data_IF_612661301337
#
_entry.id   IF_612661301337
#
_cell.length_a   1.000
_cell.length_b   1.000
_cell.length_c   1.000
_cell.angle_alpha   90.00
_cell.angle_beta   90.00
_cell.angle_gamma   90.00
#
_symmetry.space_group_name_H-M   'P 1'
#
loop_
_entity.id
_entity.type
_entity.pdbx_description
1 polymer ?
#
# COMPACT_ATOMS: atom_id res chain seq x y z
N UNK A 1 15.22 12.67 6.12
CA UNK A 1 14.94 11.56 5.80
C UNK A 1 16.33 11.40 5.46
N UNK A 2 16.90 9.88 5.70
CA UNK A 2 18.25 10.04 4.55
C UNK A 2 17.97 8.16 4.20
N UNK A 3 18.09 9.13 2.85
CA UNK A 3 18.05 8.33 1.16
C UNK A 3 19.38 7.55 1.20
N UNK A 4 20.36 7.70 1.83
CA UNK A 4 21.65 7.24 1.22
C UNK A 4 22.38 6.41 2.60
N UNK A 5 21.46 5.58 3.13
CA UNK A 5 21.95 4.33 4.33
C UNK A 5 22.25 3.16 3.34
N UNK A 6 23.12 1.91 4.11
CA UNK A 6 23.33 1.00 3.70
C UNK A 6 22.25 -0.28 3.43
N UNK A 7 21.02 0.34 3.22
CA UNK A 7 19.68 -0.50 3.20
C UNK A 7 19.82 -0.43 1.33
N UNK A 8 19.68 0.99 0.92
CA UNK A 8 19.55 1.28 -0.16
C UNK A 8 20.28 1.20 -0.99
N UNK A 9 21.71 1.12 -0.45
CA UNK A 9 22.71 0.49 -1.48
C UNK A 9 22.79 -1.25 -1.31
N UNK A 10 22.36 -1.74 -0.51
CA UNK A 10 22.18 -3.44 -0.82
C UNK A 10 21.10 -3.78 -1.53
N UNK A 11 19.58 -2.72 -1.68
CA UNK A 11 18.91 -3.10 -2.30
C UNK A 11 19.40 -2.65 -4.30
N UNK A 12 20.05 -1.31 -4.36
CA UNK A 12 20.70 -1.40 -5.96
C UNK A 12 21.22 -2.84 -6.22
N UNK A 13 22.02 -3.39 -5.25
CA UNK A 13 23.01 -4.32 -5.48
C UNK A 13 21.95 -5.27 -5.68
N UNK A 14 21.22 -5.98 -4.93
CA UNK A 14 20.30 -6.97 -5.14
C UNK A 14 19.51 -6.41 -6.45
N UNK A 15 19.07 -5.57 -6.96
CA UNK A 15 18.00 -5.28 -8.16
C UNK A 15 19.53 -5.52 -9.32
N UNK A 16 20.82 -5.07 -8.78
CA UNK A 16 21.66 -5.71 -10.31
C UNK A 16 21.87 -6.99 -10.29
N UNK A 17 21.39 -7.75 -9.30
CA UNK A 17 21.92 -8.99 -9.65
C UNK A 17 20.51 -9.64 -10.25
N UNK A 18 19.86 -9.20 -10.63
CA UNK A 18 18.37 -10.11 -10.97
C UNK A 18 18.37 -9.22 -12.63
N UNK A 19 18.84 -7.82 -12.43
CA UNK A 19 18.80 -7.04 -13.58
C UNK A 19 19.93 -6.55 -14.05
N UNK A 20 20.83 -7.34 -14.64
CA UNK A 20 22.43 -7.10 -15.29
C UNK A 20 22.57 -5.85 -15.88
N UNK A 21 21.18 -5.36 -16.30
CA UNK A 21 21.38 -3.71 -16.74
C UNK A 21 21.79 -2.67 -16.14
N UNK A 22 21.27 -3.18 -15.12
CA UNK A 22 21.48 -2.19 -13.73
C UNK A 22 23.15 -2.21 -13.00
N UNK A 23 23.53 -2.57 -13.02
CA UNK A 23 25.20 -2.82 -12.98
C UNK A 23 25.99 -1.17 -13.08
N UNK A 24 26.28 -0.77 -12.18
CA UNK A 24 27.18 0.10 -12.55
C UNK A 24 26.19 1.59 -12.77
N UNK A 25 25.20 1.54 -12.56
CA UNK A 25 24.43 2.73 -12.98
C UNK A 25 23.76 3.06 -11.78
N UNK A 26 23.65 4.45 -11.99
CA UNK A 26 23.39 5.67 -10.72
C UNK A 26 21.04 5.93 -10.22
N UNK A 27 21.13 5.40 -9.18
CA UNK A 27 19.89 5.84 -8.98
C UNK A 27 20.02 7.66 -9.47
N UNK A 28 18.62 7.62 -10.08
CA UNK A 28 18.25 9.45 -10.68
C UNK A 28 17.61 9.85 -8.89
N UNK A 29 17.25 9.26 -8.42
CA UNK A 29 16.54 9.86 -7.33
C UNK A 29 16.34 8.33 -6.35
N UNK A 30 16.62 8.78 -4.90
CA UNK A 30 16.15 7.92 -4.02
C UNK A 30 15.47 8.28 -2.86
N UNK A 31 15.01 7.76 -2.18
CA UNK A 31 13.69 8.30 -1.13
C UNK A 31 13.56 6.99 -0.06
N UNK A 32 12.96 7.51 1.17
CA UNK A 32 12.62 5.71 2.11
C UNK A 32 11.33 6.80 2.88
N UNK A 33 10.34 6.34 3.51
CA UNK A 33 9.23 6.15 4.14
C UNK A 33 8.86 5.04 4.63
N UNK A 34 7.61 5.09 5.33
CA UNK A 34 7.29 3.99 6.14
C UNK A 34 5.99 3.69 5.36
N UNK A 35 5.72 2.50 5.74
CA UNK A 35 4.51 1.79 4.99
C UNK A 35 3.43 1.85 5.83
N UNK A 36 2.27 2.28 5.56
CA UNK A 36 0.95 2.53 6.43
C UNK A 36 0.57 0.79 6.97
N UNK A 37 0.50 0.30 7.95
CA UNK A 37 -0.12 -0.78 8.98
C UNK A 37 -1.52 -0.68 9.46
N UNK A 38 -2.43 -1.75 9.33
CA UNK A 38 -3.40 -1.16 10.16
C UNK A 38 -3.03 -2.36 11.02
N UNK A 39 -3.89 -2.22 12.10
CA UNK A 39 -3.66 -3.15 13.72
C UNK A 39 -4.02 -4.73 13.44
N UNK A 40 -5.21 -4.95 12.26
CA UNK A 40 -6.04 -6.06 11.78
C UNK A 40 -4.05 -6.57 10.69
N UNK A 41 -3.45 -5.72 10.32
CA UNK A 41 -2.55 -6.37 9.35
C UNK A 41 -3.67 -5.95 8.00
N UNK A 42 -4.37 -6.10 7.48
CA UNK A 42 -5.40 -6.34 6.63
C UNK A 42 -5.32 -4.76 5.84
N UNK A 43 -5.61 -4.74 5.20
CA UNK A 43 -5.86 -3.46 4.09
C UNK A 43 -7.00 -2.77 4.90
N UNK A 44 -7.33 -1.67 5.09
CA UNK A 44 -8.46 -0.59 5.40
C UNK A 44 -9.29 -0.48 4.27
N UNK A 45 -10.72 -0.78 4.10
CA UNK A 45 -11.60 -0.56 3.10
C UNK A 45 -13.03 -0.26 3.55
N UNK A 46 -13.50 1.33 3.36
CA UNK A 46 -15.06 1.49 3.88
C UNK A 46 -15.26 2.65 3.91
N UNK A 47 -16.23 2.73 5.04
CA UNK A 47 -16.96 4.00 5.52
C UNK A 47 -16.11 4.36 6.88
N UNK A 48 -15.81 5.85 7.40
CA UNK A 48 -15.26 5.98 8.54
C UNK A 48 -16.16 5.58 9.51
N UNK A 49 -16.08 5.06 10.58
CA UNK A 49 -16.79 4.46 11.38
C UNK A 49 -17.47 6.06 12.12
N UNK A 50 -16.61 6.80 12.15
CA UNK A 50 -17.70 8.35 12.85
C UNK A 50 -17.89 9.30 11.94
N UNK A 51 -17.63 9.63 10.71
CA UNK A 51 -18.13 10.37 10.24
C UNK A 51 -18.39 10.01 8.54
N UNK A 52 -19.51 10.19 8.43
CA UNK A 52 -20.18 9.02 7.45
C UNK A 52 -20.07 9.90 5.90
N UNK A 53 -19.48 11.08 5.50
CA UNK A 53 -19.12 11.58 4.26
C UNK A 53 -17.89 10.89 4.18
N UNK A 54 -17.28 10.23 5.22
CA UNK A 54 -15.73 10.08 4.59
C UNK A 54 -15.44 8.34 4.77
N UNK A 55 -14.53 8.28 3.56
CA UNK A 55 -14.02 7.08 2.53
C UNK A 55 -12.87 6.58 2.87
N UNK A 56 -12.33 5.58 3.79
CA UNK A 56 -10.69 5.05 3.74
C UNK A 56 -10.48 3.95 2.96
N UNK A 57 -9.31 4.33 2.00
CA UNK A 57 -8.59 3.05 1.26
C UNK A 57 -7.36 3.58 1.63
N UNK A 58 -6.93 2.62 2.54
CA UNK A 58 -5.29 2.70 3.14
C UNK A 58 -4.81 0.85 3.48
N UNK A 59 -3.72 1.07 3.99
CA UNK A 59 -3.15 0.04 4.83
C UNK A 59 -2.90 -1.31 4.63
N UNK A 60 -2.34 -1.00 2.64
CA UNK A 60 -2.18 -2.15 1.99
C UNK A 60 -0.54 -2.77 2.28
N UNK A 61 -0.17 -1.65 3.22
CA UNK A 61 1.47 -2.45 4.00
C UNK A 61 2.92 -2.99 2.89
N UNK A 62 2.83 -4.63 2.90
CA UNK A 62 3.76 -5.33 2.01
C UNK A 62 2.92 -5.50 0.78
N UNK A 63 1.72 -5.97 0.66
CA UNK A 63 0.95 -6.30 -0.35
C UNK A 63 0.29 -5.23 -1.21
N UNK A 64 0.12 -4.52 -1.12
CA UNK A 64 -0.20 -2.71 -1.79
C UNK A 64 -0.47 -2.76 -3.14
N UNK A 65 0.85 -3.10 -3.81
CA UNK A 65 0.84 -3.23 -5.12
C UNK A 65 -0.28 -4.29 -6.05
N UNK A 66 -0.04 -5.41 -5.25
CA UNK A 66 -0.52 -6.55 -5.17
C UNK A 66 -2.13 -6.48 -5.45
N UNK A 67 -2.64 -5.98 -4.36
CA UNK A 67 -4.08 -5.44 -4.53
C UNK A 67 -4.37 -4.73 -4.74
N UNK A 68 -4.27 -3.68 -4.98
CA UNK A 68 -4.57 -2.54 -5.39
C UNK A 68 -5.74 -2.36 -6.59
N UNK A 69 -5.35 -3.03 -7.67
CA UNK A 69 -6.53 -3.16 -8.95
C UNK A 69 -7.91 -3.97 -8.00
N UNK A 70 -7.60 -4.84 -7.48
CA UNK A 70 -8.86 -5.32 -6.56
C UNK A 70 -9.50 -4.40 -5.46
N UNK A 71 -8.95 -4.01 -4.80
CA UNK A 71 -9.54 -2.61 -3.72
C UNK A 71 -9.74 -1.78 -4.24
N UNK A 72 -9.42 -0.97 -5.73
CA UNK A 72 -10.19 0.03 -6.52
C UNK A 72 -11.16 -0.52 -7.20
N UNK A 73 -11.41 -2.09 -7.37
CA UNK A 73 -12.44 -2.23 -8.06
C UNK A 73 -14.00 -2.32 -6.88
N UNK A 74 -13.38 -3.27 -6.23
CA UNK A 74 -14.48 -3.06 -4.81
C UNK A 74 -14.76 -2.30 -4.13
N UNK A 75 -14.00 -0.88 -4.06
CA UNK A 75 -14.07 0.18 -3.16
C UNK A 75 -15.18 1.05 -4.05
N UNK A 76 -14.93 1.07 -5.71
CA UNK A 76 -15.58 1.62 -6.46
C UNK A 76 -17.10 1.37 -6.80
N UNK A 77 -17.31 -0.07 -6.88
CA UNK A 77 -18.33 -0.38 -6.41
C UNK A 77 -19.11 -0.23 -5.47
N UNK A 78 -18.79 -0.29 -4.31
CA UNK A 78 -19.44 0.26 -2.75
C UNK A 78 -19.95 1.98 -3.37
N UNK A 79 -18.84 2.51 -3.81
CA UNK A 79 -19.42 4.05 -4.39
C UNK A 79 -20.19 4.39 -4.83
N UNK A 80 -19.85 3.98 -5.93
CA UNK A 80 -20.62 4.58 -7.03
C UNK A 80 -21.99 3.30 -7.25
N UNK A 81 -22.56 1.78 -7.18
CA UNK A 81 -22.82 1.07 -6.64
C UNK A 81 -23.86 0.66 -6.15
N UNK A 82 -23.51 1.05 -4.69
CA UNK A 82 -24.04 0.51 -3.64
C UNK A 82 -23.38 -0.74 -3.11
N UNK A 83 -23.04 -1.47 -4.08
CA UNK A 83 -22.77 -3.20 -3.39
C UNK A 83 -21.31 -3.41 -2.98
N UNK A 84 -21.84 -3.68 -1.88
CA UNK A 84 -20.89 -4.29 -0.38
C UNK A 84 -20.65 -5.22 -0.47
N UNK A 85 -19.22 -5.67 -1.54
CA UNK A 85 -18.36 -6.72 -1.54
C UNK A 85 -17.15 -6.62 -0.65
N UNK A 86 -16.99 -5.29 0.20
CA UNK A 86 -15.57 -5.68 0.71
C UNK A 86 -15.72 -6.55 2.18
N UNK A 87 -14.46 -7.46 2.17
CA UNK A 87 -14.38 -8.28 3.46
C UNK A 87 -14.96 -7.87 4.59
N UNK A 88 -15.22 -8.51 6.10
CA UNK A 88 -15.71 -7.70 7.01
C UNK A 88 -13.96 -7.37 7.50
N UNK A 89 -13.00 -8.23 7.55
CA UNK A 89 -11.65 -7.88 8.46
C UNK A 89 -11.42 -6.83 7.76
N UNK A 90 -11.87 -6.54 6.68
CA UNK A 90 -11.13 -5.05 5.88
C UNK A 90 -11.54 -3.55 6.27
N UNK A 91 -12.80 -3.77 6.75
CA UNK A 91 -13.53 -2.96 7.09
C UNK A 91 -13.15 -1.68 8.44
N UNK A 92 -13.60 -0.32 7.93
CA UNK A 92 -12.47 0.74 9.38
C UNK A 92 -12.77 -0.15 10.56
N UNK A 93 -13.91 -0.21 11.26
CA UNK A 93 -14.60 -0.77 12.48
C UNK A 93 -13.29 -2.02 13.05
N UNK A 94 -13.09 -2.45 12.25
CA UNK A 94 -11.86 -3.52 12.88
C UNK A 94 -10.64 -3.47 13.13
N UNK A 95 -10.52 -2.04 12.58
CA UNK A 95 -8.94 -1.61 12.73
C UNK A 95 -8.45 -0.04 13.43
N UNK A 96 -9.90 0.59 13.55
CA UNK A 96 -10.11 1.08 14.21
C UNK A 96 -10.36 1.98 15.50
#
# INVERSE_FOLDING_TARGET
EDTNDGNLKDLILKASNILPELKGKDPICTWANVRPRSRSRAPVLGKHPLFPSEFIMNGGFKIGLGMAPQMGKVFSEFLLLNENKIPTEFLPSESL
#
